data_IF_586524462116
#
_entry.id   IF_586524462116
#
_cell.length_a   1.000
_cell.length_b   1.000
_cell.length_c   1.000
_cell.angle_alpha   90.00
_cell.angle_beta   90.00
_cell.angle_gamma   90.00
#
_symmetry.space_group_name_H-M   'P 1'
#
loop_
_entity.id
_entity.type
_entity.pdbx_description
1 polymer ?
#
# COMPACT_ATOMS: atom_id res chain seq x y z
N UNK A 1 -14.89 24.94 7.80
CA UNK A 1 -14.15 24.91 9.31
C UNK A 1 -12.97 24.16 8.88
N UNK A 2 -11.68 24.52 9.24
CA UNK A 2 -10.79 23.47 9.31
C UNK A 2 -10.61 22.94 10.65
N UNK A 3 -10.58 21.74 10.87
CA UNK A 3 -10.74 20.78 12.15
C UNK A 3 -9.39 20.90 12.51
N UNK A 4 -8.50 21.28 11.77
CA UNK A 4 -7.06 21.44 12.57
C UNK A 4 -5.85 22.75 12.20
N UNK A 5 -5.48 23.55 12.88
CA UNK A 5 -4.85 24.89 12.91
C UNK A 5 -3.67 24.46 12.02
N UNK A 6 -3.15 25.35 10.47
CA UNK A 6 -1.42 24.78 9.53
C UNK A 6 -0.70 24.66 10.89
N UNK A 7 -0.75 24.96 11.98
CA UNK A 7 0.13 24.54 13.62
C UNK A 7 0.37 23.03 13.41
N UNK A 8 -0.68 22.31 13.48
CA UNK A 8 -1.08 21.33 14.12
C UNK A 8 -0.52 20.33 13.06
N UNK A 9 -1.00 20.36 12.00
CA UNK A 9 -0.52 19.99 10.31
C UNK A 9 1.09 19.90 9.97
N UNK A 10 1.67 21.42 10.77
CA UNK A 10 3.02 21.22 10.43
C UNK A 10 3.49 20.31 11.67
N UNK A 11 3.00 20.20 12.76
CA UNK A 11 3.81 19.35 14.11
C UNK A 11 3.55 17.53 13.56
N UNK A 12 2.31 17.35 13.11
CA UNK A 12 2.52 15.78 12.64
C UNK A 12 3.20 15.50 11.72
N UNK A 13 4.10 16.24 10.95
CA UNK A 13 4.59 15.92 9.80
C UNK A 13 6.60 16.75 9.63
N UNK A 14 7.02 17.01 10.72
CA UNK A 14 8.27 17.12 10.91
C UNK A 14 9.23 16.28 11.25
N UNK A 15 9.55 15.33 10.37
CA UNK A 15 10.32 13.99 10.50
C UNK A 15 11.78 14.17 11.18
N UNK A 16 12.13 15.63 11.89
CA UNK A 16 13.09 15.91 13.31
C UNK A 16 12.56 15.57 14.19
N UNK A 17 10.69 15.57 14.80
CA UNK A 17 9.87 15.52 15.55
C UNK A 17 10.15 14.05 16.06
N UNK A 18 10.31 14.11 17.52
CA UNK A 18 9.88 12.53 18.32
C UNK A 18 8.24 12.13 18.34
N UNK A 19 7.55 13.51 17.70
CA UNK A 19 6.35 12.98 17.78
C UNK A 19 5.85 12.90 15.80
N UNK A 20 6.60 13.05 15.35
CA UNK A 20 6.54 12.36 13.91
C UNK A 20 6.74 10.94 13.83
N UNK A 21 7.97 10.42 14.57
CA UNK A 21 8.27 8.78 14.52
C UNK A 21 7.46 8.31 15.38
N UNK A 22 7.09 8.86 16.61
CA UNK A 22 5.99 8.25 17.08
C UNK A 22 5.09 7.67 15.97
N UNK A 23 4.34 8.57 16.07
CA UNK A 23 3.04 8.65 14.90
C UNK A 23 3.68 7.72 13.81
N UNK A 24 4.14 7.52 12.94
CA UNK A 24 4.97 6.86 12.05
C UNK A 24 5.08 4.90 12.55
N UNK A 25 5.30 4.91 13.58
CA UNK A 25 5.12 3.87 14.79
C UNK A 25 3.87 3.38 15.19
N UNK A 26 2.96 4.11 15.45
CA UNK A 26 1.43 3.76 15.61
C UNK A 26 0.69 3.46 14.46
N UNK A 27 0.85 4.37 13.21
CA UNK A 27 0.63 4.01 12.09
C UNK A 27 0.94 2.89 11.34
N UNK A 28 2.45 1.88 11.38
CA UNK A 28 2.71 1.08 11.49
C UNK A 28 2.44 -0.19 11.98
N UNK A 29 2.03 0.27 13.28
CA UNK A 29 0.46 -0.67 13.82
C UNK A 29 -0.43 -0.95 13.21
N UNK A 30 -1.01 -0.21 13.55
CA UNK A 30 -2.34 -0.31 13.06
C UNK A 30 -2.88 -0.38 11.66
N UNK A 31 -1.88 -0.06 10.71
CA UNK A 31 -2.17 -0.41 9.46
C UNK A 31 -2.02 -2.07 8.88
N UNK A 32 -0.84 -2.34 9.95
CA UNK A 32 -0.51 -3.53 9.48
C UNK A 32 -2.17 -4.81 9.94
N UNK A 33 -2.68 -4.28 10.66
CA UNK A 33 -4.61 -4.62 11.05
C UNK A 33 -5.51 -4.62 10.29
N UNK A 34 -5.07 -3.03 10.26
CA UNK A 34 -6.41 -2.42 8.97
C UNK A 34 -6.05 -3.02 7.72
N UNK A 35 -5.03 -3.08 7.57
CA UNK A 35 -4.69 -3.43 6.22
C UNK A 35 -4.77 -4.79 5.72
N UNK A 36 -4.63 -5.44 6.41
CA UNK A 36 -4.97 -7.02 6.52
C UNK A 36 -6.55 -7.36 6.38
N UNK A 37 -7.51 -6.16 7.29
CA UNK A 37 -8.60 -6.16 7.27
C UNK A 37 -9.23 -5.56 5.41
N UNK A 38 -8.88 -4.74 5.07
CA UNK A 38 -8.85 -4.43 3.31
C UNK A 38 -8.61 -5.35 2.53
N UNK A 39 -7.70 -5.99 2.74
CA UNK A 39 -6.92 -7.20 1.96
C UNK A 39 -8.08 -8.50 1.84
N UNK A 40 -8.52 -8.27 3.35
CA UNK A 40 -9.82 -10.07 3.43
C UNK A 40 -10.86 -9.08 2.65
N UNK A 41 -11.45 -7.78 2.49
CA UNK A 41 -12.71 -7.32 2.09
C UNK A 41 -12.17 -7.55 0.53
N UNK A 42 -11.08 -7.04 0.34
CA UNK A 42 -10.56 -6.96 -1.26
C UNK A 42 -10.70 -8.53 -1.86
N UNK A 43 -9.83 -9.25 -1.06
CA UNK A 43 -9.81 -11.06 -1.77
C UNK A 43 -11.22 -11.93 -1.67
N UNK A 44 -12.16 -11.33 -0.52
CA UNK A 44 -13.33 -11.85 -0.85
C UNK A 44 -14.01 -11.51 -1.97
N UNK A 45 -13.95 -10.05 -2.16
CA UNK A 45 -14.37 -9.81 -4.32
C UNK A 45 -13.55 -10.24 -5.18
N UNK A 46 -12.28 -10.59 -4.83
CA UNK A 46 -11.54 -11.21 -6.19
C UNK A 46 -11.93 -13.06 -6.04
N UNK A 47 -12.18 -13.50 -4.80
CA UNK A 47 -13.12 -14.70 -4.97
C UNK A 47 -13.85 -15.31 -5.87
N UNK A 48 -14.72 -14.08 -5.93
CA UNK A 48 -16.15 -14.11 -6.59
C UNK A 48 -15.84 -14.88 -8.37
N UNK A 49 -14.38 -14.29 -8.56
CA UNK A 49 -13.51 -14.67 -10.09
C UNK A 49 -13.11 -15.90 -9.92
N UNK A 50 -12.75 -16.12 -8.77
CA UNK A 50 -11.78 -17.71 -8.63
C UNK A 50 -10.45 -17.25 -8.66
N UNK A 51 -9.90 -16.03 -8.18
CA UNK A 51 -8.62 -15.45 -8.35
C UNK A 51 -7.88 -15.87 -7.31
N UNK A 52 -8.64 -15.80 -6.18
CA UNK A 52 -7.97 -16.13 -4.69
C UNK A 52 -8.11 -17.39 -4.16
N UNK A 53 -7.26 -18.38 -3.80
CA UNK A 53 -7.53 -19.47 -3.17
C UNK A 53 -8.18 -19.90 -1.66
N UNK A 54 -9.16 -20.97 -1.74
CA UNK A 54 -9.51 -21.23 -0.36
C UNK A 54 -8.98 -20.88 0.82
N UNK A 55 -7.62 -21.90 0.70
CA UNK A 55 -6.10 -21.90 1.48
C UNK A 55 -5.83 -20.95 1.71
N UNK A 56 -5.81 -19.72 0.90
CA UNK A 56 -5.03 -18.73 0.84
C UNK A 56 -4.60 -18.01 2.59
N UNK A 57 -3.78 -17.63 2.99
CA UNK A 57 -3.07 -17.56 4.11
C UNK A 57 -4.13 -15.55 4.31
N UNK A 58 -4.99 -15.29 3.55
CA UNK A 58 -5.62 -14.27 3.86
C UNK A 58 -6.56 -14.35 4.76
N UNK A 59 -7.05 -15.64 4.82
CA UNK A 59 -8.43 -15.76 5.57
C UNK A 59 -8.32 -16.42 6.77
N UNK A 60 -6.60 -16.51 7.30
CA UNK A 60 -6.04 -16.63 8.78
C UNK A 60 -6.75 -15.48 9.74
N UNK A 61 -6.26 -15.63 10.68
CA UNK A 61 -6.54 -14.81 11.91
C UNK A 61 -6.63 -13.51 11.87
N UNK A 62 -8.14 -12.88 11.48
CA UNK A 62 -8.14 -11.22 11.14
C UNK A 62 -7.08 -10.12 11.73
N UNK A 63 -7.05 -11.21 13.17
CA UNK A 63 -6.16 -9.84 13.85
C UNK A 63 -4.88 -9.89 14.07
N UNK A 64 -4.04 -11.31 12.84
CA UNK A 64 -3.02 -11.15 12.50
C UNK A 64 -2.52 -10.02 11.75
N UNK A 65 -1.33 -9.76 12.45
CA UNK A 65 -1.13 -8.36 11.47
C UNK A 65 0.01 -8.17 10.52
N UNK A 66 -0.46 -8.08 8.90
CA UNK A 66 0.48 -8.28 8.19
C UNK A 66 1.41 -6.91 7.59
N UNK A 67 2.46 -7.29 8.48
CA UNK A 67 3.63 -5.97 8.33
C UNK A 67 3.75 -5.33 6.94
N UNK A 68 3.13 -6.24 5.86
CA UNK A 68 3.67 -5.19 4.56
C UNK A 68 2.70 -3.85 4.43
N UNK A 69 1.73 -3.96 4.85
CA UNK A 69 0.37 -2.63 5.03
C UNK A 69 1.09 -1.53 6.07
N UNK A 70 1.70 -2.05 7.62
CA UNK A 70 2.81 -0.84 8.05
C UNK A 70 3.37 -0.77 7.20
N UNK A 71 4.41 -1.14 6.58
CA UNK A 71 5.17 -0.80 5.66
C UNK A 71 4.86 -0.12 4.26
N UNK A 72 3.74 -0.43 3.79
CA UNK A 72 2.82 0.72 3.02
C UNK A 72 2.82 2.14 3.60
N UNK A 73 2.15 1.95 4.18
CA UNK A 73 1.62 3.25 5.59
C UNK A 73 2.74 4.13 5.58
N UNK A 74 4.31 3.59 6.44
CA UNK A 74 5.53 4.29 6.24
C UNK A 74 6.07 4.84 4.49
N UNK A 75 5.90 4.32 3.56
CA UNK A 75 6.26 4.54 2.39
C UNK A 75 5.34 5.54 2.06
N UNK A 76 4.32 5.52 2.47
CA UNK A 76 3.06 6.81 2.30
C UNK A 76 3.40 7.66 2.79
N UNK A 77 3.70 8.07 4.05
CA UNK A 77 3.99 9.01 4.95
C UNK A 77 5.23 9.69 4.52
N UNK A 78 6.41 8.70 4.28
CA UNK A 78 7.43 9.06 3.81
C UNK A 78 7.74 9.92 2.41
N UNK A 79 7.46 8.98 1.41
CA UNK A 79 7.69 9.21 0.02
C UNK A 79 6.37 10.04 -0.49
N UNK A 80 5.35 9.48 -0.73
CA UNK A 80 3.86 10.04 -1.32
C UNK A 80 3.02 11.55 -0.79
N UNK A 81 3.19 11.21 0.13
CA UNK A 81 2.47 12.57 0.74
C UNK A 81 3.46 13.76 0.47
N UNK A 82 5.11 13.27 0.96
CA UNK A 82 5.73 15.00 0.30
C UNK A 82 5.71 15.12 -1.14
N UNK A 83 5.57 13.55 -1.92
CA UNK A 83 5.18 13.99 -3.15
C UNK A 83 4.30 14.51 -3.93
N UNK A 84 3.10 14.57 -2.90
CA UNK A 84 1.83 14.72 -3.57
C UNK A 84 1.69 16.14 -3.41
N UNK A 85 2.43 16.88 -1.83
CA UNK A 85 2.68 18.07 -2.16
C UNK A 85 3.28 19.24 -3.08
N UNK A 86 4.86 18.31 -3.30
CA UNK A 86 5.65 19.06 -4.22
C UNK A 86 4.44 18.92 -6.07
N UNK A 87 3.61 18.15 -6.10
CA UNK A 87 2.80 18.44 -7.66
C UNK A 87 1.96 19.22 -7.22
N UNK A 88 0.64 18.87 -6.18
CA UNK A 88 0.08 20.21 -6.19
C UNK A 88 0.47 21.71 -6.33
N UNK A 89 1.92 21.95 -5.56
CA UNK A 89 2.76 23.20 -5.91
C UNK A 89 2.77 23.61 -7.05
N UNK A 90 2.97 22.86 -8.08
CA UNK A 90 3.86 22.77 -9.16
C UNK A 90 2.83 22.86 -10.15
N UNK A 91 1.74 22.62 -10.11
CA UNK A 91 0.42 21.97 -11.55
C UNK A 91 -0.52 23.10 -11.46
N UNK A 92 -0.90 23.37 -12.42
CA UNK A 92 -1.89 24.39 -12.90
C UNK A 92 -3.35 23.81 -12.39
N UNK A 93 -3.71 22.56 -12.43
CA UNK A 93 -5.19 22.29 -11.97
C UNK A 93 -4.92 20.85 -10.79
N UNK A 94 -5.63 20.76 -9.83
CA UNK A 94 -5.86 19.80 -9.31
C UNK A 94 -5.44 18.20 -9.66
N UNK A 95 -6.64 18.35 -10.67
CA UNK A 95 -6.74 17.10 -11.87
C UNK A 95 -5.61 16.46 -12.00
N UNK A 96 -4.79 17.42 -12.84
CA UNK A 96 -3.45 17.08 -13.66
C UNK A 96 -2.39 16.55 -12.37
N UNK A 97 -3.00 17.58 -10.87
CA UNK A 97 -1.81 16.93 -10.26
C UNK A 97 -2.01 15.03 -9.37
N UNK A 98 -3.69 15.35 -9.79
CA UNK A 98 -4.06 13.74 -9.10
C UNK A 98 -4.18 12.76 -9.99
N UNK A 99 -3.55 12.83 -11.30
CA UNK A 99 -3.67 12.16 -12.53
C UNK A 99 -1.92 11.62 -12.25
N UNK A 100 -1.30 12.50 -12.14
CA UNK A 100 0.04 12.26 -12.13
C UNK A 100 0.54 11.55 -10.71
N UNK A 101 -0.20 12.16 -9.86
CA UNK A 101 -0.05 11.60 -8.19
C UNK A 101 -0.39 9.90 -8.43
N UNK A 102 -1.56 9.44 -8.63
CA UNK A 102 -2.30 8.01 -9.29
C UNK A 102 -0.93 7.54 -9.70
N UNK A 103 -0.75 7.94 -10.57
CA UNK A 103 0.33 6.80 -11.95
C UNK A 103 1.67 6.57 -11.22
N UNK A 104 2.13 7.60 -10.58
CA UNK A 104 3.49 7.65 -9.45
C UNK A 104 2.87 6.51 -9.15
N UNK A 105 2.19 6.99 -8.07
CA UNK A 105 1.69 5.93 -6.70
C UNK A 105 1.78 4.32 -6.95
N UNK A 106 0.83 3.94 -8.51
CA UNK A 106 1.03 2.61 -9.07
C UNK A 106 2.27 2.22 -9.01
N UNK A 107 3.46 2.63 -9.55
CA UNK A 107 4.85 2.58 -10.07
C UNK A 107 5.43 2.73 -8.20
N UNK A 108 4.85 2.95 -7.81
CA UNK A 108 5.77 2.91 -6.33
C UNK A 108 4.95 1.58 -5.36
N UNK A 109 3.22 1.60 -5.29
CA UNK A 109 2.88 0.07 -5.64
C UNK A 109 3.59 -1.23 -5.64
N UNK A 110 3.73 -0.91 -7.15
CA UNK A 110 4.35 -2.38 -8.08
C UNK A 110 5.85 -2.56 -7.45
N UNK A 111 6.66 -1.69 -6.85
CA UNK A 111 7.88 -1.86 -6.86
C UNK A 111 8.19 -2.19 -5.07
N UNK A 112 6.67 -1.52 -4.11
CA UNK A 112 6.89 -2.68 -3.04
C UNK A 112 6.61 -4.25 -3.02
N UNK A 113 5.42 -4.38 -4.09
CA UNK A 113 5.05 -5.59 -4.05
C UNK A 113 6.06 -6.78 -4.94
N UNK A 114 6.55 -5.79 -5.48
CA UNK A 114 8.05 -6.37 -6.52
C UNK A 114 9.26 -6.80 -5.20
N UNK A 115 9.18 -5.80 -4.76
CA UNK A 115 10.54 -5.34 -3.60
C UNK A 115 10.41 -6.67 -2.22
N UNK A 116 9.05 -7.02 -1.71
CA UNK A 116 8.63 -7.80 -0.79
C UNK A 116 7.99 -9.47 -1.48
N UNK A 117 7.70 -9.62 -2.95
CA UNK A 117 7.90 -10.37 -3.14
C UNK A 117 9.19 -11.72 -3.27
N UNK A 118 10.36 -10.36 -3.60
CA UNK A 118 11.91 -10.72 -3.53
C UNK A 118 12.02 -11.09 -2.20
N UNK A 119 11.74 -10.36 -1.54
CA UNK A 119 12.18 -10.75 0.44
C UNK A 119 11.56 -11.75 0.92
N UNK A 120 10.58 -12.10 0.69
CA UNK A 120 9.59 -12.82 1.39
C UNK A 120 8.89 -14.34 0.89
N UNK A 121 8.61 -14.15 -1.00
CA UNK A 121 7.88 -14.80 -1.24
C UNK A 121 8.50 -15.68 -2.46
N UNK A 122 10.03 -16.33 -1.88
CA UNK A 122 10.63 -17.09 -2.63
C UNK A 122 10.47 -18.32 -3.31
N UNK A 123 9.87 -18.63 -4.40
CA UNK A 123 10.04 -20.52 -4.78
C UNK A 123 11.13 -21.57 -3.80
N UNK A 124 9.38 -22.20 -3.13
CA UNK A 124 10.10 -23.57 -3.47
C UNK A 124 10.66 -24.32 -3.52
N UNK A 125 11.15 -25.51 -3.37
CA UNK A 125 11.81 -26.33 -4.42
C UNK A 125 11.05 -27.20 -5.60
N UNK A 126 10.10 -27.24 -5.09
CA UNK A 126 9.53 -27.43 -6.67
C UNK A 126 8.66 -26.20 -7.48
N UNK A 127 9.66 -24.98 -7.35
CA UNK A 127 9.08 -23.63 -7.94
C UNK A 127 8.12 -23.01 -7.58
N UNK A 128 7.08 -23.27 -6.60
CA UNK A 128 5.83 -23.00 -6.05
C UNK A 128 6.08 -21.70 -5.26
N UNK A 129 5.68 -20.29 -5.68
CA UNK A 129 5.52 -19.51 -4.31
C UNK A 129 4.94 -19.66 -3.27
N UNK A 130 5.24 -19.66 -1.65
CA UNK A 130 4.84 -20.16 -0.52
C UNK A 130 3.38 -19.07 -0.47
N UNK A 131 3.40 -17.69 -0.43
CA UNK A 131 2.68 -17.09 -0.20
C UNK A 131 1.76 -16.15 -1.25
N UNK A 132 1.42 -15.83 -2.35
CA UNK A 132 1.43 -15.32 -3.65
C UNK A 132 2.09 -16.30 -4.81
N UNK A 133 1.30 -16.19 -6.05
CA UNK A 133 1.39 -16.55 -7.54
C UNK A 133 0.81 -15.73 -8.30
N UNK A 134 1.39 -14.88 -8.72
CA UNK A 134 0.11 -13.96 -9.86
C UNK A 134 0.89 -14.09 -11.03
N UNK A 135 1.78 -15.32 -11.67
CA UNK A 135 2.22 -15.92 -12.73
C UNK A 135 1.16 -16.62 -14.00
N UNK A 136 0.08 -16.74 -13.88
CA UNK A 136 -1.42 -16.90 -14.57
C UNK A 136 -2.27 -15.66 -14.72
N UNK A 137 -2.03 -14.63 -14.08
CA UNK A 137 -2.79 -13.10 -14.04
C UNK A 137 -2.32 -12.74 -15.17
N UNK A 138 -3.08 -11.84 -15.91
CA UNK A 138 -2.55 -11.38 -17.18
C UNK A 138 -1.77 -9.81 -16.55
N UNK A 139 -0.98 -8.91 -16.80
CA UNK A 139 -0.31 -7.88 -16.15
C UNK A 139 0.42 -8.30 -14.93
N UNK A 140 0.39 -9.62 -15.02
CA UNK A 140 1.69 -9.93 -14.04
C UNK A 140 3.07 -9.23 -14.27
N UNK A 141 3.64 -9.29 -13.31
CA UNK A 141 5.60 -9.18 -13.06
C UNK A 141 6.25 -9.80 -12.32
N UNK A 142 6.85 -10.84 -13.05
CA UNK A 142 7.54 -11.75 -12.91
C UNK A 142 7.03 -12.49 -11.77
N UNK A 143 5.49 -12.96 -12.00
CA UNK A 143 4.73 -13.67 -11.11
C UNK A 143 4.38 -13.02 -9.23
N UNK A 144 5.26 -12.08 -9.48
CA UNK A 144 5.05 -11.31 -7.66
C UNK A 144 4.33 -10.02 -7.88
N UNK A 145 4.07 -9.26 -8.80
CA UNK A 145 3.19 -8.19 -8.58
C UNK A 145 2.39 -8.03 -9.94
N UNK A 146 0.93 -7.68 -9.45
CA UNK A 146 0.28 -7.83 -9.89
C UNK A 146 -0.53 -6.10 -10.46
N UNK A 147 -0.73 -5.70 -11.71
CA UNK A 147 -0.81 -4.14 -12.67
C UNK A 147 -2.70 -4.39 -11.37
N UNK A 148 -3.67 -4.70 -11.52
CA UNK A 148 -4.94 -4.58 -10.80
C UNK A 148 -4.38 -4.73 -9.49
N UNK A 149 -3.91 -5.27 -9.58
CA UNK A 149 -3.84 -4.95 -7.24
C UNK A 149 -2.78 -3.36 -7.11
N UNK A 150 -1.75 -3.47 -7.53
CA UNK A 150 -1.30 -2.39 -7.59
C UNK A 150 -2.50 -0.84 -8.13
N UNK A 151 -2.95 -1.10 -8.64
CA UNK A 151 -3.99 0.25 -9.25
C UNK A 151 -5.09 0.04 -8.32
N UNK A 152 -5.58 -1.19 -7.47
CA UNK A 152 -6.63 -0.80 -5.86
C UNK A 152 -5.90 -0.05 -5.11
N UNK A 153 -4.38 -0.66 -4.59
CA UNK A 153 -3.83 -0.34 -3.58
C UNK A 153 -3.49 1.22 -3.91
N UNK A 154 -2.85 1.71 -4.90
CA UNK A 154 -2.76 3.21 -5.70
C UNK A 154 -3.89 3.76 -4.70
N UNK A 155 -5.12 3.77 -5.48
CA UNK A 155 -6.31 3.85 -5.04
C UNK A 155 -6.57 4.40 -3.58
N UNK A 156 -6.49 3.40 -2.98
CA UNK A 156 -6.25 3.25 -1.22
C UNK A 156 -5.66 4.02 -0.58
N UNK A 157 -4.20 4.23 -1.18
CA UNK A 157 -2.90 5.20 -0.96
C UNK A 157 -3.19 6.61 -1.07
N UNK A 158 -4.43 6.97 -2.21
CA UNK A 158 -4.17 8.42 -2.46
C UNK A 158 -5.48 8.87 -1.73
N UNK A 159 -6.60 8.12 -1.23
CA UNK A 159 -7.55 8.13 -0.19
C UNK A 159 -6.73 8.44 1.28
N UNK A 160 -5.42 7.57 1.49
CA UNK A 160 -5.03 8.05 2.84
C UNK A 160 -4.25 9.08 2.96
N UNK A 161 -3.42 9.40 1.49
CA UNK A 161 -2.54 10.53 1.38
C UNK A 161 -3.69 12.07 1.11
#
# INVERSE_FOLDING_TARGET
MPILSKEDERYGYEPGSFAFWRNLAVYFCVFSVLGHWMEIVYCSFMNVFGIVDADSLVWDDPMYPFLVYGVGVVVCALVLMPLKTALVARRATLVSAGIQFFAVTVVVCMLMELAMGFMLNQPNAAGEYPLWDNSQLPFNILGQAWLVNDLALAAVAMLYT
#
